data_IF_071860179955
#
_entry.id   IF_071860179955
#
_cell.length_a   1.000
_cell.length_b   1.000
_cell.length_c   1.000
_cell.angle_alpha   90.00
_cell.angle_beta   90.00
_cell.angle_gamma   90.00
#
_symmetry.space_group_name_H-M   'P 1'
#
loop_
_entity.id
_entity.type
_entity.pdbx_description
1 polymer ?
#
# COMPACT_ATOMS: atom_id res chain seq x y z
N UNK A 1 6.63 -10.03 -46.56
CA UNK A 1 6.96 -9.21 -45.60
C UNK A 1 7.38 -7.67 -45.69
N UNK A 2 6.69 -6.68 -45.09
CA UNK A 2 7.12 -5.82 -45.52
C UNK A 2 7.73 -4.92 -43.87
N UNK A 3 9.09 -5.34 -43.56
CA UNK A 3 9.52 -4.94 -42.62
C UNK A 3 9.96 -4.06 -41.94
N UNK A 4 9.42 -2.50 -42.40
CA UNK A 4 8.66 -1.34 -42.29
C UNK A 4 7.68 -1.48 -41.08
N UNK A 5 6.40 -2.34 -41.71
CA UNK A 5 5.50 -2.20 -40.75
C UNK A 5 5.72 -3.32 -39.25
N UNK A 6 6.19 -4.32 -39.77
CA UNK A 6 6.43 -5.13 -38.53
C UNK A 6 6.94 -4.33 -37.70
N UNK A 7 8.14 -3.40 -37.70
CA UNK A 7 9.25 -2.32 -36.70
C UNK A 7 8.37 -1.48 -36.62
N UNK A 8 7.23 -0.28 -36.49
CA UNK A 8 6.40 0.38 -36.19
C UNK A 8 5.43 -0.51 -35.19
N UNK A 9 5.21 -1.43 -35.59
CA UNK A 9 4.27 -2.40 -34.68
C UNK A 9 4.33 -2.78 -33.12
N UNK A 10 6.04 -2.83 -33.24
CA UNK A 10 6.75 -3.31 -32.36
C UNK A 10 7.24 -2.35 -31.40
N UNK A 11 7.34 -0.84 -31.96
CA UNK A 11 7.44 0.37 -31.54
C UNK A 11 6.32 1.00 -30.43
N UNK A 12 5.24 0.96 -31.31
CA UNK A 12 3.83 0.95 -30.33
C UNK A 12 3.65 0.30 -29.08
N UNK A 13 3.88 -1.23 -29.94
CA UNK A 13 3.89 -1.79 -28.48
C UNK A 13 4.40 -1.76 -27.18
N UNK A 14 5.69 -1.66 -27.71
CA UNK A 14 6.81 -1.44 -26.47
C UNK A 14 6.26 0.07 -26.18
N UNK A 15 6.14 1.34 -26.47
CA UNK A 15 5.30 2.73 -26.02
C UNK A 15 3.98 2.52 -25.15
N UNK A 16 3.35 1.25 -25.55
CA UNK A 16 2.03 1.29 -25.27
C UNK A 16 2.44 0.77 -23.50
N UNK A 17 3.15 -0.31 -23.24
CA UNK A 17 3.42 -1.13 -22.65
C UNK A 17 4.36 -0.20 -21.27
N UNK A 18 5.10 0.49 -21.78
CA UNK A 18 5.71 1.68 -21.04
C UNK A 18 4.86 2.49 -20.16
N UNK A 19 3.50 3.30 -21.34
CA UNK A 19 2.46 4.69 -20.64
C UNK A 19 1.79 3.38 -19.56
N UNK A 20 1.20 2.55 -19.70
CA UNK A 20 0.41 1.68 -19.07
C UNK A 20 1.25 1.18 -17.72
N UNK A 21 2.74 0.68 -18.00
CA UNK A 21 3.33 0.62 -16.85
C UNK A 21 3.20 1.78 -15.64
N UNK A 22 3.50 3.12 -16.10
CA UNK A 22 3.85 4.13 -15.57
C UNK A 22 2.89 4.45 -14.66
N UNK A 23 1.03 3.90 -15.73
CA UNK A 23 0.12 4.70 -14.87
C UNK A 23 -0.09 3.58 -13.94
N UNK A 24 -0.07 2.30 -13.78
CA UNK A 24 -0.03 1.50 -12.53
C UNK A 24 0.71 1.53 -11.56
N UNK A 25 2.59 2.19 -11.62
CA UNK A 25 2.69 2.54 -10.58
C UNK A 25 2.44 3.75 -10.08
N UNK A 26 1.68 4.56 -10.75
CA UNK A 26 1.38 5.92 -10.34
C UNK A 26 -0.27 5.43 -9.46
N UNK A 27 -0.83 4.80 -9.61
CA UNK A 27 -1.82 4.28 -9.22
C UNK A 27 -1.90 3.37 -7.96
N UNK A 28 -0.77 2.58 -7.79
CA UNK A 28 -0.49 1.70 -6.91
C UNK A 28 0.27 2.71 -5.60
N UNK A 29 0.69 3.47 -6.16
CA UNK A 29 1.52 4.60 -4.74
C UNK A 29 0.56 5.68 -4.20
N UNK A 30 -0.66 5.93 -5.15
CA UNK A 30 -1.90 6.43 -4.93
C UNK A 30 -2.56 5.84 -3.57
N UNK A 31 -2.74 4.40 -3.79
CA UNK A 31 -3.79 3.06 -3.01
C UNK A 31 -2.64 3.37 -1.60
N UNK A 32 -1.48 3.13 -1.75
CA UNK A 32 -0.64 2.88 -1.18
C UNK A 32 -0.42 4.46 0.54
N UNK A 33 -0.48 5.63 -0.20
CA UNK A 33 -0.96 6.39 0.44
C UNK A 33 -2.01 6.80 1.11
N UNK A 34 -2.97 6.42 0.37
CA UNK A 34 -4.73 6.54 0.79
C UNK A 34 -4.58 5.45 2.60
N UNK A 35 -4.27 4.68 2.31
CA UNK A 35 -4.22 3.55 3.13
C UNK A 35 -3.57 4.55 4.67
N UNK A 36 -2.14 5.05 4.35
CA UNK A 36 -1.40 5.89 5.47
C UNK A 36 -2.21 6.63 5.89
N UNK A 37 -2.97 7.68 5.20
CA UNK A 37 -3.69 8.59 5.47
C UNK A 37 -5.08 8.19 6.05
N UNK A 38 -5.56 6.85 5.83
CA UNK A 38 -6.75 6.40 6.43
C UNK A 38 -6.83 5.84 7.80
N UNK A 39 -5.60 5.05 7.99
CA UNK A 39 -4.94 5.09 9.82
C UNK A 39 -4.61 6.10 10.45
N UNK A 40 -4.18 7.50 9.68
CA UNK A 40 -3.89 8.33 10.68
C UNK A 40 -5.20 8.54 11.26
N UNK A 41 -5.95 8.92 9.92
CA UNK A 41 -7.48 9.56 10.35
C UNK A 41 -8.39 8.74 11.73
N UNK A 42 -8.35 7.14 11.41
CA UNK A 42 -8.22 6.20 12.99
C UNK A 42 -7.96 5.97 13.86
N UNK A 43 -6.70 6.53 13.99
CA UNK A 43 -5.98 6.70 15.24
C UNK A 43 -6.59 8.37 15.87
N UNK A 44 -6.25 9.31 15.22
CA UNK A 44 -7.03 10.73 15.78
C UNK A 44 -8.69 10.30 15.87
N UNK A 45 -9.55 9.42 15.13
CA UNK A 45 -10.67 9.37 15.85
C UNK A 45 -10.89 8.25 17.55
N UNK A 46 -9.41 7.20 17.29
CA UNK A 46 -9.53 6.69 18.87
C UNK A 46 -9.20 7.45 19.86
N UNK A 47 -8.23 8.39 19.42
CA UNK A 47 -7.51 9.48 20.66
C UNK A 47 -8.83 10.14 20.72
N UNK A 48 -9.74 10.33 20.03
CA UNK A 48 -10.61 11.52 20.45
C UNK A 48 -11.86 11.33 21.38
N UNK A 49 -12.26 9.44 20.95
CA UNK A 49 -12.88 8.61 21.52
C UNK A 49 -12.71 8.72 23.19
N UNK A 50 -11.46 8.04 23.17
CA UNK A 50 -10.59 7.75 24.66
C UNK A 50 -10.68 9.26 25.33
N UNK A 51 -10.09 10.77 24.60
CA UNK A 51 -10.17 11.75 25.67
C UNK A 51 -12.20 12.23 25.32
N UNK A 52 -12.96 11.94 25.42
CA UNK A 52 -14.00 11.83 25.35
C UNK A 52 -14.79 11.50 26.50
N UNK A 53 -14.48 10.21 26.55
CA UNK A 53 -14.84 9.12 27.36
C UNK A 53 -14.32 9.73 28.75
N UNK A 54 -13.04 9.89 28.87
CA UNK A 54 -11.98 10.61 29.95
C UNK A 54 -12.94 11.66 30.55
N UNK A 55 -12.94 12.99 29.52
CA UNK A 55 -13.71 14.31 29.83
C UNK A 55 -14.77 13.97 30.69
N UNK A 56 -15.69 13.08 29.97
CA UNK A 56 -17.73 13.17 30.20
C UNK A 56 -17.56 12.36 31.64
N UNK A 57 -16.38 12.07 31.92
CA UNK A 57 -16.43 10.97 33.52
C UNK A 57 -17.80 10.12 33.07
N UNK A 58 -18.15 9.29 32.33
CA UNK A 58 -18.90 8.19 32.29
C UNK A 58 -18.22 7.12 31.83
N UNK A 59 -18.81 6.19 32.51
CA UNK A 59 -18.69 4.42 32.96
C UNK A 59 -17.67 4.58 32.01
N UNK A 60 -16.70 3.11 32.38
CA UNK A 60 -15.27 2.76 31.67
C UNK A 60 -16.31 2.32 30.10
N UNK A 61 -16.90 1.49 30.45
CA UNK A 61 -17.75 0.37 29.07
C UNK A 61 -18.68 1.43 27.85
N UNK A 62 -18.73 2.46 28.51
CA UNK A 62 -19.41 3.37 27.18
C UNK A 62 -18.46 3.15 25.62
N UNK A 63 -19.18 3.27 25.24
CA UNK A 63 -18.59 3.69 23.94
C UNK A 63 -17.57 2.63 23.73
N UNK A 64 -17.24 1.30 24.34
CA UNK A 64 -16.51 -0.05 24.42
C UNK A 64 -16.59 -1.03 23.22
N UNK A 65 -17.91 -0.86 22.72
CA UNK A 65 -17.91 -1.91 21.83
C UNK A 65 -17.18 -0.74 19.77
N UNK A 66 -17.45 0.39 20.14
CA UNK A 66 -17.21 1.30 19.29
C UNK A 66 -15.61 1.23 19.09
N UNK A 67 -14.84 1.64 20.10
CA UNK A 67 -13.67 1.42 20.09
C UNK A 67 -13.36 0.27 19.64
N UNK A 68 -13.90 -0.95 20.16
CA UNK A 68 -13.19 -2.26 19.32
C UNK A 68 -13.68 -2.09 18.21
N UNK A 69 -14.09 -1.84 17.53
CA UNK A 69 -14.55 -2.30 16.25
C UNK A 69 -14.04 -1.25 15.31
N UNK A 70 -13.58 0.15 16.01
CA UNK A 70 -12.74 0.97 15.74
C UNK A 70 -11.35 0.23 15.12
N UNK A 71 -10.74 -0.11 16.19
CA UNK A 71 -9.57 -0.99 16.26
C UNK A 71 -9.32 -2.31 15.02
N UNK A 72 -10.65 -2.65 15.27
CA UNK A 72 -10.66 -4.23 13.93
C UNK A 72 -10.68 -3.34 12.72
N UNK A 73 -10.95 -2.24 12.68
CA UNK A 73 -10.91 -1.34 11.25
C UNK A 73 -9.49 -0.97 11.02
N UNK A 74 -9.21 -0.55 12.16
CA UNK A 74 -7.42 -0.29 11.52
C UNK A 74 -6.60 -1.43 11.14
N UNK A 75 -7.15 -2.51 12.34
CA UNK A 75 -6.03 -4.07 12.05
C UNK A 75 -6.48 -4.34 9.77
N UNK A 76 -7.69 -4.42 9.92
CA UNK A 76 -8.24 -4.56 8.45
C UNK A 76 -7.31 -3.53 7.30
N UNK A 77 -6.81 -2.29 7.73
CA UNK A 77 -6.29 -0.88 7.28
C UNK A 77 -4.54 -1.83 6.76
N UNK A 78 -4.16 -2.39 8.02
CA UNK A 78 -3.18 -2.73 8.31
C UNK A 78 -2.54 -4.09 7.25
N UNK A 79 -3.89 -4.85 7.43
CA UNK A 79 -3.76 -6.36 6.43
C UNK A 79 -3.83 -5.87 5.10
N UNK A 80 -4.85 -5.12 4.67
CA UNK A 80 -4.65 -4.20 3.54
C UNK A 80 -2.68 -4.00 2.87
N UNK A 81 -2.46 -2.78 3.60
CA UNK A 81 -1.44 -2.40 3.52
C UNK A 81 -0.39 -3.46 2.79
N UNK A 82 -0.64 -4.80 3.99
CA UNK A 82 0.61 -5.89 3.30
C UNK A 82 0.25 -6.29 2.28
N UNK A 83 -0.93 -6.64 2.09
CA UNK A 83 -1.40 -7.31 0.52
C UNK A 83 -1.05 -5.77 -0.49
N UNK A 84 -1.07 -4.58 -0.72
CA UNK A 84 -0.21 -3.59 -1.33
C UNK A 84 1.22 -4.09 -1.33
N UNK A 85 1.80 -3.72 -0.34
CA UNK A 85 3.05 -4.57 -0.44
C UNK A 85 3.53 -5.45 -1.28
N UNK A 86 2.92 -6.77 -1.53
CA UNK A 86 2.81 -7.88 -2.02
C UNK A 86 2.45 -7.60 -3.63
N UNK A 87 1.36 -7.05 -3.98
CA UNK A 87 1.16 -6.58 -4.94
C UNK A 87 2.25 -5.37 -5.51
N UNK A 88 2.66 -4.58 -4.47
CA UNK A 88 3.90 -3.88 -5.09
C UNK A 88 4.86 -4.96 -5.59
N UNK A 89 5.87 -5.63 -4.55
CA UNK A 89 6.49 -6.47 -5.31
C UNK A 89 6.34 -7.51 -6.67
N UNK A 90 5.39 -8.13 -6.60
CA UNK A 90 5.02 -8.63 -7.94
C UNK A 90 4.78 -7.73 -9.28
N UNK A 91 4.57 -6.66 -8.89
CA UNK A 91 3.84 -5.60 -10.12
C UNK A 91 5.88 -5.46 -10.51
N UNK A 92 6.90 -5.25 -9.64
CA UNK A 92 7.83 -5.03 -10.18
C UNK A 92 9.01 -6.38 -10.78
N UNK A 93 8.08 -7.51 -9.95
CA UNK A 93 9.24 -8.80 -11.10
C UNK A 93 8.48 -8.71 -12.61
N UNK A 94 7.08 -8.71 -12.40
CA UNK A 94 6.15 -8.21 -14.06
C UNK A 94 7.13 -7.37 -14.72
N UNK A 95 7.36 -6.18 -14.05
CA UNK A 95 8.51 -5.23 -14.89
C UNK A 95 9.82 -5.12 -15.25
N UNK A 96 10.30 -6.30 -14.50
CA UNK A 96 11.66 -7.37 -14.63
C UNK A 96 11.52 -8.06 -16.10
N UNK A 97 10.55 -8.88 -16.13
CA UNK A 97 10.00 -9.57 -17.13
C UNK A 97 9.81 -8.96 -18.79
N UNK A 98 8.86 -7.86 -18.52
CA UNK A 98 8.39 -7.18 -19.73
C UNK A 98 9.33 -6.37 -20.22
N UNK A 99 10.69 -5.95 -19.52
CA UNK A 99 11.94 -5.07 -19.49
C UNK A 99 11.42 -3.50 -19.69
N UNK A 100 9.69 -3.95 -19.11
CA UNK A 100 9.68 -2.20 -19.07
C UNK A 100 10.22 -1.16 -17.33
N UNK A 101 9.86 -0.33 -17.41
CA UNK A 101 10.46 1.11 -16.76
C UNK A 101 9.20 1.08 -15.33
N UNK A 102 8.58 0.05 -15.25
CA UNK A 102 8.15 -0.35 -14.13
C UNK A 102 8.94 -1.10 -12.64
N UNK A 103 10.08 -1.02 -13.05
CA UNK A 103 10.97 -0.96 -11.76
C UNK A 103 11.28 0.30 -11.16
N UNK A 104 10.53 0.38 -10.50
CA UNK A 104 10.74 1.31 -9.53
C UNK A 104 11.86 1.66 -8.93
N UNK A 105 12.14 3.01 -8.71
CA UNK A 105 13.80 2.85 -7.09
C UNK A 105 12.97 2.33 -5.66
N UNK A 106 12.35 1.29 -5.69
CA UNK A 106 11.67 0.79 -4.14
C UNK A 106 12.99 0.32 -3.87
N UNK A 107 13.59 0.59 -2.72
CA UNK A 107 14.70 0.23 -1.72
C UNK A 107 14.58 -1.21 -1.72
N UNK A 108 15.47 -2.16 -2.04
CA UNK A 108 15.58 -3.70 -1.60
C UNK A 108 14.83 -4.08 0.03
N UNK A 109 14.92 -3.31 0.97
CA UNK A 109 14.38 -3.22 2.33
C UNK A 109 12.61 -3.46 2.31
N UNK A 110 12.18 -2.75 1.07
CA UNK A 110 10.89 -2.40 1.25
C UNK A 110 9.95 -3.81 0.46
N UNK A 111 10.43 -4.92 0.39
CA UNK A 111 10.44 -6.11 0.13
C UNK A 111 9.98 -6.70 1.37
N UNK A 112 8.41 -7.01 1.73
CA UNK A 112 7.83 -7.74 3.07
C UNK A 112 8.30 -9.24 2.83
N UNK A 113 9.25 -9.37 3.54
CA UNK A 113 9.68 -10.71 3.63
C UNK A 113 8.47 -11.72 4.11
N UNK A 114 8.23 -13.34 3.39
CA UNK A 114 7.75 -14.07 4.05
C UNK A 114 7.30 -14.25 5.54
N UNK A 115 6.79 -13.99 6.77
CA UNK A 115 6.94 -13.71 7.74
C UNK A 115 7.83 -14.89 8.57
N UNK A 116 9.55 -14.69 8.90
CA UNK A 116 9.55 -14.89 9.67
C UNK A 116 9.92 -13.98 10.95
N UNK A 117 9.47 -14.10 12.12
CA UNK A 117 8.95 -12.87 13.06
C UNK A 117 10.75 -12.45 13.87
N UNK A 118 11.36 -12.21 12.88
CA UNK A 118 12.35 -10.80 13.02
C UNK A 118 12.14 -9.53 13.72
N UNK A 119 12.69 -9.56 14.76
CA UNK A 119 12.26 -7.83 16.03
C UNK A 119 13.02 -7.48 15.72
N UNK A 120 11.72 -6.19 15.63
CA UNK A 120 11.58 -4.30 15.11
C UNK A 120 12.81 -4.12 16.17
N UNK A 121 14.21 -3.94 16.15
CA UNK A 121 14.97 -3.11 16.93
C UNK A 121 14.13 -1.23 16.58
N UNK A 122 14.05 -0.50 17.15
CA UNK A 122 14.07 0.74 17.33
C UNK A 122 15.02 1.11 18.11
N UNK A 123 16.24 2.11 17.70
CA UNK A 123 17.47 2.33 18.09
C UNK A 123 16.80 3.72 18.51
N UNK A 124 16.64 4.23 19.65
CA UNK A 124 16.14 5.40 20.58
C UNK A 124 16.78 6.42 19.76
#
# INVERSE_FOLDING_TARGET
MNTNQDNVATIATRNAISVHGMRIQRDLHEAEAALDEALIRQANLLATMVRARREAQVGAFTGQEAILRLAASQRAVLDASGELARVHGKLTDVGREVHSTLADDCPPTGQVAEATPAAISVAA
#
